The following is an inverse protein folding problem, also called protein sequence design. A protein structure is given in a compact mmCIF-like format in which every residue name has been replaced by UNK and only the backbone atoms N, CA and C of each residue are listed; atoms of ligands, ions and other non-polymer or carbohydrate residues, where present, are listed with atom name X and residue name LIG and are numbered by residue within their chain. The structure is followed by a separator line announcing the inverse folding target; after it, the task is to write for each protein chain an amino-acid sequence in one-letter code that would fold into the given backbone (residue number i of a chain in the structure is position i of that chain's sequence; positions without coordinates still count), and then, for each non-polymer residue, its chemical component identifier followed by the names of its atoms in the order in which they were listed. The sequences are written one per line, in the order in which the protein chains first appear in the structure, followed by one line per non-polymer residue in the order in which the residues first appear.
data_IF_294306131587
#
_entry.id   IF_294306131587
#
_cell.length_a   1.000
_cell.length_b   1.000
_cell.length_c   1.000
_cell.angle_alpha   90.00
_cell.angle_beta   90.00
_cell.angle_gamma   90.00
#
_symmetry.space_group_name_H-M   'P 1'
#
loop_
_entity.id
_entity.type
_entity.pdbx_description
1 polymer ?
#
# COMPACT_ATOMS: atom_id res chain seq x y z
N UNK A 1 -32.47 -14.58 35.03
CA UNK A 1 -32.62 -14.50 33.30
C UNK A 1 -31.47 -14.88 32.58
N UNK A 2 -32.10 -15.42 31.75
CA UNK A 2 -30.84 -16.16 31.16
C UNK A 2 -31.19 -15.78 30.03
N UNK A 3 -30.00 -15.70 28.80
CA UNK A 3 -30.02 -14.54 27.58
C UNK A 3 -30.30 -15.39 26.36
N UNK A 4 -31.23 -14.75 25.37
CA UNK A 4 -31.85 -15.21 24.85
C UNK A 4 -30.92 -16.13 23.38
N UNK A 5 -31.27 -17.16 22.96
CA UNK A 5 -31.05 -17.81 21.86
C UNK A 5 -31.23 -16.64 20.50
N UNK A 6 -30.29 -16.40 19.82
CA UNK A 6 -30.49 -15.79 18.21
C UNK A 6 -30.39 -17.22 17.72
N UNK A 7 -31.18 -17.54 16.88
CA UNK A 7 -31.62 -18.37 15.61
C UNK A 7 -31.22 -18.08 14.14
N UNK A 8 -30.05 -18.72 13.86
CA UNK A 8 -29.24 -18.63 12.34
C UNK A 8 -30.27 -18.52 11.67
N UNK A 9 -30.65 -18.26 10.11
CA UNK A 9 -30.69 -18.52 8.81
C UNK A 9 -29.56 -18.69 8.23
N UNK A 10 -28.47 -20.04 8.59
CA UNK A 10 -27.42 -20.53 7.39
C UNK A 10 -27.93 -20.72 6.53
N UNK A 11 -28.64 -20.78 5.07
CA UNK A 11 -28.83 -21.81 4.17
C UNK A 11 -27.70 -21.87 3.79
N UNK A 12 -26.74 -23.02 4.00
CA UNK A 12 -25.81 -23.59 2.66
C UNK A 12 -26.45 -23.91 1.57
N UNK A 13 -25.58 -23.03 0.71
CA UNK A 13 -25.33 -23.30 -1.01
C UNK A 13 -23.81 -24.29 -0.37
N UNK A 14 -24.07 -25.36 -0.90
CA UNK A 14 -23.01 -26.10 -1.26
C UNK A 14 -22.26 -25.38 -2.64
N UNK A 15 -21.13 -24.75 -2.65
CA UNK A 15 -19.95 -24.50 -3.29
C UNK A 15 -19.22 -25.63 -3.26
N UNK A 16 -19.49 -26.76 -4.30
CA UNK A 16 -18.45 -27.69 -4.74
C UNK A 16 -17.21 -26.96 -5.07
N UNK A 17 -16.08 -27.62 -4.14
CA UNK A 17 -14.73 -27.09 -4.50
C UNK A 17 -14.44 -27.99 -5.98
N UNK A 18 -14.36 -27.15 -6.44
CA UNK A 18 -13.87 -27.77 -8.00
C UNK A 18 -12.17 -27.73 -8.02
N UNK A 19 -11.68 -29.13 -7.72
CA UNK A 19 -10.13 -29.64 -7.77
C UNK A 19 -9.73 -29.04 -8.83
N UNK A 20 -8.99 -28.33 -8.86
CA UNK A 20 -8.48 -27.97 -10.42
C UNK A 20 -6.96 -28.83 -10.34
N UNK A 21 -7.11 -29.24 -11.66
CA UNK A 21 -6.06 -30.59 -12.33
C UNK A 21 -5.31 -29.40 -12.98
N UNK A 22 -4.11 -29.92 -13.09
CA UNK A 22 -2.93 -28.84 -13.41
C UNK A 22 -2.69 -28.77 -15.34
N UNK A 23 -3.58 -29.78 -15.85
CA UNK A 23 -3.44 -29.59 -17.46
C UNK A 23 -4.33 -29.14 -18.11
N UNK A 24 -4.17 -27.29 -18.49
CA UNK A 24 -4.35 -26.47 -19.98
C UNK A 24 -3.90 -25.36 -19.45
N UNK A 25 -2.65 -24.98 -20.08
CA UNK A 25 -2.00 -23.69 -20.73
C UNK A 25 -1.43 -24.48 -22.25
N UNK A 26 -2.72 -23.95 -22.98
CA UNK A 26 -1.74 -24.54 -24.68
C UNK A 26 -1.53 -22.72 -25.19
N UNK A 27 -0.47 -22.53 -25.46
CA UNK A 27 -0.18 -21.28 -26.54
C UNK A 27 -0.93 -21.14 -27.68
N UNK A 28 -1.27 -20.00 -28.05
CA UNK A 28 -1.72 -19.43 -29.43
C UNK A 28 -2.25 -18.13 -29.53
N UNK A 29 -1.67 -17.74 -30.39
CA UNK A 29 -2.16 -16.26 -30.62
C UNK A 29 -2.65 -16.00 -32.00
N UNK A 30 -2.83 -14.20 -31.93
CA UNK A 30 -3.52 -13.66 -33.43
C UNK A 30 -2.86 -11.74 -32.82
N UNK A 31 -2.08 -11.40 -33.90
CA UNK A 31 -2.48 -10.90 -35.24
C UNK A 31 -3.33 -9.23 -35.33
N UNK A 32 -2.95 -8.39 -35.02
CA UNK A 32 -3.48 -6.76 -35.22
C UNK A 32 -3.59 -6.55 -36.88
N UNK A 33 -4.49 -6.01 -37.55
CA UNK A 33 -4.77 -5.10 -38.81
C UNK A 33 -4.68 -3.50 -38.05
N UNK A 34 -3.95 -3.01 -39.45
CA UNK A 34 -3.55 -1.68 -39.63
C UNK A 34 -4.77 -0.75 -40.52
N UNK A 35 -4.71 0.47 -40.68
CA UNK A 35 -4.92 1.48 -41.86
C UNK A 35 -6.52 2.34 -41.50
N UNK A 36 -6.75 3.40 -41.32
CA UNK A 36 -6.17 4.95 -41.98
C UNK A 36 -7.57 5.45 -42.20
N UNK A 37 -7.29 6.88 -42.59
CA UNK A 37 -8.12 8.16 -42.97
C UNK A 37 -8.54 9.05 -42.13
N UNK A 38 -7.15 10.21 -41.94
CA UNK A 38 -7.89 11.81 -41.93
C UNK A 38 -8.85 12.37 -42.15
N UNK A 39 -7.68 13.92 -41.51
CA UNK A 39 -8.82 14.58 -40.76
C UNK A 39 -9.81 15.55 -41.51
N UNK A 40 -10.48 16.23 -40.79
CA UNK A 40 -11.08 17.85 -41.00
C UNK A 40 -12.35 17.67 -40.37
N UNK A 41 -12.63 18.32 -39.18
CA UNK A 41 -14.08 18.33 -38.87
C UNK A 41 -14.59 18.79 -37.48
N UNK A 42 -14.12 20.06 -37.37
CA UNK A 42 -14.69 20.06 -35.52
C UNK A 42 -14.18 20.85 -34.65
N UNK A 43 -12.80 21.55 -34.45
CA UNK A 43 -12.79 21.66 -32.88
C UNK A 43 -13.89 22.76 -32.59
N UNK A 44 -14.58 22.96 -31.50
CA UNK A 44 -15.15 23.02 -30.34
C UNK A 44 -16.11 22.37 -29.34
N UNK A 45 -15.99 21.55 -28.39
CA UNK A 45 -16.25 21.56 -27.51
C UNK A 45 -15.34 20.71 -26.38
N UNK A 46 -14.80 21.26 -25.19
CA UNK A 46 -13.45 21.06 -24.49
C UNK A 46 -14.09 19.76 -23.71
N UNK A 47 -14.10 18.55 -24.34
CA UNK A 47 -14.48 16.71 -23.75
C UNK A 47 -12.92 16.47 -23.86
N UNK A 48 -12.10 16.58 -23.01
CA UNK A 48 -10.97 15.86 -23.09
C UNK A 48 -10.79 14.75 -22.34
N UNK A 49 -11.36 13.77 -22.87
CA UNK A 49 -11.62 12.37 -22.49
C UNK A 49 -9.62 11.83 -22.08
N UNK A 50 -9.43 12.20 -20.43
CA UNK A 50 -8.64 11.12 -20.07
C UNK A 50 -8.59 10.08 -20.65
N UNK A 51 -7.58 9.65 -21.69
CA UNK A 51 -7.36 8.42 -21.96
C UNK A 51 -7.11 7.36 -20.68
N UNK A 52 -8.06 5.88 -20.77
CA UNK A 52 -8.00 5.24 -19.51
C UNK A 52 -6.83 4.38 -19.96
N UNK A 53 -5.68 5.20 -19.18
CA UNK A 53 -4.15 4.15 -19.03
C UNK A 53 -4.33 3.77 -17.51
N UNK A 54 -4.79 1.96 -17.91
CA UNK A 54 -4.45 0.77 -17.08
C UNK A 54 -3.51 1.43 -16.27
N UNK A 55 -3.20 1.50 -14.90
CA UNK A 55 -3.04 0.68 -13.92
C UNK A 55 -2.18 -0.53 -13.78
N UNK A 56 -0.10 -0.26 -13.88
CA UNK A 56 0.04 -1.34 -14.17
C UNK A 56 0.41 -2.84 -13.34
N UNK A 57 -0.57 -2.36 -12.05
CA UNK A 57 -0.61 -3.30 -10.89
C UNK A 57 -1.76 -4.14 -10.98
N UNK A 58 -2.89 -3.87 -11.89
CA UNK A 58 -3.84 -4.41 -11.57
C UNK A 58 -4.30 -6.06 -12.24
N UNK A 59 -3.35 -6.76 -12.96
CA UNK A 59 -3.54 -7.76 -13.21
C UNK A 59 -3.63 -9.29 -12.72
N UNK A 60 -3.33 -9.11 -11.07
CA UNK A 60 -3.70 -10.09 -10.00
C UNK A 60 -5.17 -9.97 -9.46
N UNK A 61 -5.80 -8.42 -9.78
CA UNK A 61 -7.00 -8.36 -8.74
C UNK A 61 -7.89 -7.88 -9.96
N UNK A 62 -7.57 -7.64 -11.47
CA UNK A 62 -8.72 -8.41 -12.26
C UNK A 62 -9.76 -9.36 -12.40
N UNK A 63 -9.03 -10.08 -11.44
CA UNK A 63 -10.14 -11.58 -11.10
C UNK A 63 -10.79 -11.79 -10.24
N UNK A 64 -11.13 -10.70 -9.23
CA UNK A 64 -12.15 -10.52 -8.31
C UNK A 64 -13.23 -9.41 -8.53
N UNK A 65 -14.33 -10.15 -8.52
CA UNK A 65 -15.39 -9.41 -8.36
C UNK A 65 -15.58 -8.46 -7.30
N UNK A 66 -16.18 -7.46 -7.79
CA UNK A 66 -16.37 -5.97 -6.12
C UNK A 66 -17.02 -6.81 -5.20
N UNK A 67 -16.01 -6.40 -3.78
CA UNK A 67 -16.71 -6.65 -2.71
C UNK A 67 -16.11 -8.24 -2.57
N UNK A 68 -15.34 -8.60 -3.14
CA UNK A 68 -14.48 -9.82 -3.12
C UNK A 68 -13.28 -9.48 -2.30
N UNK A 69 -12.68 -10.65 -1.28
CA UNK A 69 -12.20 -10.20 -0.34
C UNK A 69 -10.93 -11.85 -0.57
N UNK A 70 -9.66 -11.74 -1.06
CA UNK A 70 -8.92 -12.90 -1.15
C UNK A 70 -8.93 -13.64 -0.19
N UNK A 71 -8.70 -15.07 -0.42
CA UNK A 71 -8.98 -15.95 0.90
C UNK A 71 -7.80 -16.09 2.10
N UNK A 72 -6.88 -15.21 1.41
CA UNK A 72 -5.62 -15.09 2.45
C UNK A 72 -5.06 -13.44 1.88
N UNK A 73 -4.02 -12.68 3.07
CA UNK A 73 -3.74 -11.48 2.58
C UNK A 73 -2.60 -11.77 1.38
N UNK A 74 -2.50 -11.06 0.38
CA UNK A 74 -0.98 -10.98 -0.48
C UNK A 74 -0.23 -10.25 -0.16
N UNK A 75 -0.59 -9.17 1.04
CA UNK A 75 0.43 -8.64 1.59
C UNK A 75 0.09 -8.51 3.06
N UNK A 76 1.19 -8.16 4.00
CA UNK A 76 0.90 -8.32 5.56
C UNK A 76 1.83 -7.05 5.37
N UNK A 77 1.63 -5.68 6.24
CA UNK A 77 2.37 -4.57 7.00
C UNK A 77 2.78 -4.66 7.91
N UNK A 78 3.92 -4.77 8.44
CA UNK A 78 4.57 -5.33 9.58
C UNK A 78 5.06 -4.11 10.39
N UNK A 79 4.61 -3.28 11.18
CA UNK A 79 5.89 -2.24 12.39
C UNK A 79 6.52 -3.32 13.26
N UNK A 80 7.39 -2.69 12.92
CA UNK A 80 8.71 -4.14 13.94
C UNK A 80 8.70 -3.35 15.07
N UNK A 81 8.90 -1.98 15.15
CA UNK A 81 9.03 -0.82 15.93
C UNK A 81 8.17 0.34 16.49
N UNK A 82 8.33 0.89 16.91
CA UNK A 82 7.76 2.33 17.38
C UNK A 82 9.09 3.51 17.93
N UNK A 83 10.29 2.62 18.20
CA UNK A 83 11.41 3.56 18.07
C UNK A 83 11.73 4.56 17.02
N UNK A 84 12.55 5.71 17.03
CA UNK A 84 12.64 6.55 15.81
C UNK A 84 13.42 7.40 16.53
N UNK A 85 14.73 7.66 15.17
CA UNK A 85 15.72 8.37 15.70
C UNK A 85 15.47 9.76 15.40
N UNK A 86 13.89 10.11 15.14
CA UNK A 86 13.11 11.71 14.62
C UNK A 86 12.08 12.04 15.43
N UNK A 87 12.01 12.56 16.12
CA UNK A 87 10.80 13.63 16.35
C UNK A 87 9.81 14.24 15.81
N UNK A 88 9.35 13.26 14.36
CA UNK A 88 8.40 14.49 13.68
C UNK A 88 7.30 14.85 14.35
N UNK A 89 6.87 16.48 14.77
CA UNK A 89 6.00 16.75 15.19
C UNK A 89 4.55 16.35 14.79
N UNK A 90 4.17 15.60 13.33
CA UNK A 90 2.43 14.94 12.86
C UNK A 90 2.96 13.68 12.87
N UNK A 91 3.66 13.13 13.84
CA UNK A 91 4.33 11.31 13.55
C UNK A 91 2.94 10.32 13.68
N UNK A 92 2.15 10.09 13.23
CA UNK A 92 0.91 8.68 13.15
C UNK A 92 1.35 7.45 14.21
N UNK A 93 2.63 7.27 14.21
CA UNK A 93 3.13 5.98 14.90
C UNK A 93 3.71 6.56 16.28
N UNK A 94 3.69 7.68 16.87
CA UNK A 94 4.12 8.07 18.64
C UNK A 94 3.33 7.43 18.92
N UNK A 95 4.04 6.84 19.66
CA UNK A 95 4.02 5.79 20.89
C UNK A 95 4.64 5.44 22.23
N UNK A 96 4.78 4.26 22.90
CA UNK A 96 5.93 4.45 23.82
C UNK A 96 6.66 3.39 23.22
N UNK A 97 8.34 3.52 23.48
CA UNK A 97 9.03 2.95 22.82
C UNK A 97 8.56 1.00 23.09
N UNK A 98 8.29 0.73 22.28
CA UNK A 98 8.32 -0.81 21.86
C UNK A 98 8.81 -1.29 20.33
N UNK A 99 9.49 -3.12 20.99
CA UNK A 99 9.81 -3.54 20.19
C UNK A 99 9.05 -4.37 19.96
N UNK A 100 8.53 -5.36 18.28
CA UNK A 100 8.38 -6.74 17.85
C UNK A 100 9.30 -7.60 18.26
N UNK A 101 8.81 -8.15 18.98
CA UNK A 101 9.35 -9.87 19.19
C UNK A 101 9.98 -10.57 18.01
N UNK A 102 10.94 -11.16 17.77
CA UNK A 102 11.70 -11.58 16.44
C UNK A 102 11.16 -12.72 16.23
N UNK A 103 10.82 -13.77 17.19
CA UNK A 103 10.58 -15.05 16.74
C UNK A 103 8.64 -15.01 16.21
N UNK A 104 7.98 -13.41 16.92
CA UNK A 104 6.36 -13.59 16.08
C UNK A 104 6.70 -13.37 14.76
N UNK A 105 7.91 -12.59 14.86
CA UNK A 105 7.95 -11.92 13.32
C UNK A 105 8.44 -13.11 11.93
N UNK A 106 9.73 -13.83 12.89
CA UNK A 106 9.44 -15.10 11.93
C UNK A 106 8.71 -16.41 11.82
N UNK A 107 7.99 -16.28 12.78
CA UNK A 107 6.68 -17.26 12.65
C UNK A 107 5.82 -16.32 11.71
N UNK A 108 5.52 -15.45 11.55
CA UNK A 108 4.74 -14.94 10.73
C UNK A 108 5.03 -15.56 9.61
N UNK A 109 6.09 -15.05 9.58
CA UNK A 109 6.54 -15.08 7.73
C UNK A 109 6.59 -16.77 7.20
N UNK A 110 6.62 -17.60 7.68
CA UNK A 110 6.36 -18.85 8.09
C UNK A 110 4.78 -18.56 7.66
N UNK A 111 3.68 -18.67 8.23
CA UNK A 111 2.45 -18.62 8.27
C UNK A 111 2.52 -18.06 6.49
N UNK A 112 2.77 -16.62 6.21
CA UNK A 112 2.68 -15.96 4.96
C UNK A 112 2.98 -17.04 3.75
N UNK A 113 4.18 -17.42 4.19
CA UNK A 113 4.64 -18.51 3.14
C UNK A 113 3.72 -19.41 2.83
N UNK A 114 3.09 -19.94 3.82
CA UNK A 114 2.52 -21.38 3.81
C UNK A 114 1.16 -21.35 2.70
N UNK A 115 0.84 -20.22 2.98
CA UNK A 115 -0.36 -19.83 2.49
C UNK A 115 -0.52 -19.02 0.87
N UNK A 116 0.41 -18.94 0.48
CA UNK A 116 1.06 -17.88 -0.56
C UNK A 116 0.69 -16.55 -0.86
N UNK A 117 1.00 -16.34 0.62
CA UNK A 117 1.25 -14.65 0.32
C UNK A 117 2.64 -14.11 -0.22
N UNK A 118 2.82 -12.76 -0.79
CA UNK A 118 3.63 -12.39 -1.77
C UNK A 118 4.87 -11.68 -1.26
N UNK A 119 4.06 -10.29 -0.33
CA UNK A 119 4.72 -9.46 0.23
C UNK A 119 4.88 -9.22 2.11
N UNK A 120 6.00 -8.98 2.39
CA UNK A 120 6.20 -8.43 3.56
C UNK A 120 6.48 -6.90 3.39
N UNK A 121 5.73 -5.81 4.28
CA UNK A 121 5.98 -4.35 3.82
C UNK A 121 6.23 -4.27 5.48
N UNK A 122 7.65 -4.05 5.99
CA UNK A 122 7.97 -3.68 6.96
C UNK A 122 8.42 -1.91 7.28
N UNK A 123 8.01 -1.84 8.22
CA UNK A 123 7.78 -0.25 8.52
C UNK A 123 7.93 -0.06 10.12
N UNK A 124 7.27 1.08 10.70
CA UNK A 124 7.19 1.19 11.90
C UNK A 124 7.51 2.60 12.34
N UNK A 125 8.19 2.99 13.34
CA UNK A 125 9.13 4.55 13.43
C UNK A 125 10.25 4.25 12.34
N UNK A 126 11.21 3.85 13.34
CA UNK A 126 12.43 3.81 12.16
C UNK A 126 13.06 1.91 12.11
N UNK A 127 12.45 1.55 11.01
CA UNK A 127 12.85 -0.06 10.92
C UNK A 127 13.99 -0.23 11.19
N UNK A 128 15.03 0.67 10.53
CA UNK A 128 16.54 0.48 10.82
C UNK A 128 17.31 0.29 12.44
N UNK A 129 16.48 0.53 13.48
CA UNK A 129 16.75 0.67 14.89
C UNK A 129 16.19 -0.58 14.97
N UNK A 130 15.52 -1.63 14.70
CA UNK A 130 15.37 -3.22 15.13
C UNK A 130 16.31 -4.05 15.17
N UNK A 131 16.57 -4.91 16.13
CA UNK A 131 17.63 -5.75 15.80
C UNK A 131 17.70 -6.67 14.95
N UNK A 132 16.75 -7.35 14.72
CA UNK A 132 16.35 -8.36 13.86
C UNK A 132 15.81 -8.29 12.30
N UNK A 133 16.15 -7.21 11.81
CA UNK A 133 16.01 -6.85 10.26
C UNK A 133 16.57 -7.53 9.33
N UNK A 134 17.80 -7.56 9.31
CA UNK A 134 18.81 -8.51 8.44
C UNK A 134 17.84 -10.50 8.19
N UNK A 135 17.94 -10.62 9.46
CA UNK A 135 17.33 -11.80 10.06
C UNK A 135 15.78 -12.17 9.39
N UNK A 136 15.12 -11.47 9.51
CA UNK A 136 13.59 -11.43 9.16
C UNK A 136 13.55 -11.14 7.37
N UNK A 137 14.74 -10.52 7.10
CA UNK A 137 14.43 -10.35 5.66
C UNK A 137 15.36 -11.32 5.15
N UNK A 138 16.06 -12.04 5.19
CA UNK A 138 16.85 -12.96 5.01
C UNK A 138 15.65 -14.11 4.62
N UNK A 139 15.14 -14.82 6.05
CA UNK A 139 14.52 -15.76 6.39
C UNK A 139 12.93 -15.53 5.30
N UNK A 140 12.71 -14.20 5.27
CA UNK A 140 11.49 -13.90 4.02
C UNK A 140 11.96 -13.74 3.11
N UNK A 141 13.37 -14.14 2.17
CA UNK A 141 13.66 -14.12 1.03
C UNK A 141 13.77 -16.04 0.84
N UNK A 142 14.39 -16.67 1.59
CA UNK A 142 14.45 -17.90 1.61
C UNK A 142 13.13 -18.91 1.77
N UNK A 143 11.99 -18.45 1.79
CA UNK A 143 10.64 -18.43 1.90
C UNK A 143 9.87 -18.15 0.99
N UNK A 144 10.35 -17.69 -0.68
CA UNK A 144 10.04 -16.63 -1.38
C UNK A 144 9.31 -15.40 -1.51
N UNK A 145 8.63 -15.00 -0.11
CA UNK A 145 8.21 -13.75 0.04
C UNK A 145 9.47 -12.43 -0.36
N UNK A 146 8.50 -11.09 -1.21
CA UNK A 146 9.37 -10.08 -1.08
C UNK A 146 9.12 -9.14 -0.23
N UNK A 147 10.27 -8.14 0.08
CA UNK A 147 10.42 -7.69 1.26
C UNK A 147 10.49 -5.96 0.87
N UNK A 148 9.43 -5.00 1.11
CA UNK A 148 9.54 -4.13 1.24
C UNK A 148 9.70 -2.81 2.04
N UNK A 149 10.15 -2.32 2.22
CA UNK A 149 10.77 -1.27 3.70
C UNK A 149 10.79 0.56 3.53
N UNK A 150 9.68 0.14 4.53
CA UNK A 150 9.72 2.33 4.71
C UNK A 150 10.51 2.30 5.86
N UNK A 151 11.69 3.37 5.43
CA UNK A 151 12.47 4.49 5.84
C UNK A 151 12.49 5.88 6.29
N UNK A 152 13.10 6.50 7.39
CA UNK A 152 13.23 7.93 7.34
C UNK A 152 14.40 8.26 6.57
N UNK A 153 15.26 7.09 6.23
CA UNK A 153 16.47 7.26 5.34
C UNK A 153 17.86 7.74 6.13
N UNK A 154 17.86 7.94 7.27
CA UNK A 154 18.89 8.81 8.45
C UNK A 154 19.48 7.50 8.38
N UNK A 155 19.47 6.27 8.24
CA UNK A 155 20.24 5.26 9.09
C UNK A 155 20.44 4.03 7.73
N UNK A 156 21.82 3.65 7.71
CA UNK A 156 21.63 2.70 6.56
C UNK A 156 22.50 1.52 7.16
N UNK A 157 21.13 0.38 7.07
CA UNK A 157 21.66 -0.98 7.47
C UNK A 157 22.09 -1.99 6.19
N UNK A 158 22.71 -2.90 6.62
CA UNK A 158 22.96 -4.18 4.86
C UNK A 158 21.75 -5.04 5.01
N UNK A 159 20.72 -4.72 5.45
CA UNK A 159 19.29 -5.26 5.01
C UNK A 159 19.13 -5.32 3.42
N UNK A 160 18.63 -6.75 2.99
CA UNK A 160 18.43 -6.36 1.46
C UNK A 160 17.09 -6.45 0.64
N UNK A 161 16.37 -5.38 1.00
CA UNK A 161 15.06 -5.35 0.42
C UNK A 161 14.73 -5.71 -0.86
N UNK A 162 13.82 -5.80 -1.53
CA UNK A 162 13.62 -5.54 -3.44
C UNK A 162 12.98 -4.57 -3.12
N UNK A 163 12.04 -3.58 -2.19
CA UNK A 163 11.87 -2.21 -2.65
C UNK A 163 11.80 -1.35 -1.00
N UNK A 164 12.59 -0.27 -1.94
CA UNK A 164 12.87 0.37 -0.48
C UNK A 164 12.47 1.87 -0.66
N UNK A 165 11.06 2.72 0.12
CA UNK A 165 10.77 3.93 0.35
C UNK A 165 11.53 4.57 1.55
N UNK A 166 12.51 5.74 0.95
CA UNK A 166 12.18 6.82 1.63
C UNK A 166 11.11 7.65 1.98
N UNK A 167 10.89 7.91 3.40
CA UNK A 167 10.18 8.95 3.59
C UNK A 167 10.80 10.53 3.64
N UNK A 168 10.56 11.45 2.32
CA UNK A 168 11.25 12.62 2.30
C UNK A 168 9.44 13.35 1.97
N UNK A 169 9.98 14.24 3.04
CA UNK A 169 8.32 15.34 3.05
C UNK A 169 9.10 16.39 4.03
N UNK A 170 8.10 17.45 4.34
CA UNK A 170 8.46 18.44 5.50
C UNK A 170 8.29 18.41 6.67
N UNK A 171 7.64 17.37 7.14
CA UNK A 171 7.14 16.60 8.36
C UNK A 171 8.69 15.72 8.88
N UNK A 172 9.24 15.21 8.37
CA UNK A 172 10.39 14.24 8.51
C UNK A 172 12.14 15.58 7.91
N UNK A 173 12.01 16.49 7.48
CA UNK A 173 12.86 17.73 7.13
C UNK A 173 13.45 16.85 6.79
N UNK A 174 14.10 15.77 5.77
CA UNK A 174 15.58 15.29 6.09
C UNK A 174 15.87 16.29 4.00
N UNK A 175 17.36 16.68 4.44
CA UNK A 175 17.74 17.50 2.97
C UNK A 175 17.56 16.24 1.96
N UNK A 176 17.60 16.49 0.81
CA UNK A 176 17.15 15.87 -0.28
C UNK A 176 18.70 15.26 -0.56
N UNK A 177 19.31 15.57 -0.39
CA UNK A 177 20.97 15.06 -0.55
C UNK A 177 21.31 13.64 0.52
N UNK A 178 20.53 13.78 2.01
CA UNK A 178 20.37 12.43 2.21
C UNK A 178 19.53 11.44 2.47
N UNK A 179 18.60 12.11 1.51
CA UNK A 179 17.66 10.91 0.87
C UNK A 179 18.12 9.87 -0.09
N UNK A 180 18.64 10.87 -1.06
CA UNK A 180 19.77 10.32 -2.17
C UNK A 180 20.86 9.54 -2.08
N UNK A 181 21.23 9.55 -0.93
CA UNK A 181 22.53 8.91 0.43
C UNK A 181 22.22 7.35 0.33
N UNK A 182 20.62 7.54 1.27
CA UNK A 182 19.91 5.77 1.25
C UNK A 182 19.29 5.24 -0.16
N UNK A 183 18.68 6.05 -1.14
CA UNK A 183 18.42 5.93 -2.20
C UNK A 183 19.42 5.20 -3.06
N UNK A 184 20.73 5.70 -3.42
CA UNK A 184 21.85 5.27 -3.77
C UNK A 184 22.42 4.26 -3.46
N UNK A 185 22.47 4.03 -2.02
CA UNK A 185 22.58 2.80 -1.36
C UNK A 185 22.06 1.55 -1.42
N UNK A 186 20.85 1.70 -1.32
CA UNK A 186 19.76 0.25 -1.36
C UNK A 186 20.06 0.16 -2.91
N UNK A 187 19.71 1.13 -3.59
CA UNK A 187 19.67 0.72 -5.46
C UNK A 187 20.63 -0.21 -5.87
N UNK A 188 22.07 0.46 -5.60
CA UNK A 188 23.39 -0.40 -5.91
C UNK A 188 23.20 -1.57 -5.42
N UNK A 189 22.86 -1.98 -4.60
CA UNK A 189 22.39 -3.79 -4.18
C UNK A 189 20.85 -4.18 -4.31
N UNK A 190 20.96 -3.49 -5.18
CA UNK A 190 19.45 -4.42 -6.03
C UNK A 190 17.86 -3.73 -5.83
N UNK A 191 18.15 -3.10 -5.14
CA UNK A 191 16.99 -2.59 -4.22
C UNK A 191 15.90 -1.50 -5.77
N UNK A 192 14.79 -1.81 -5.86
CA UNK A 192 13.77 -1.02 -6.96
C UNK A 192 13.32 0.28 -5.23
N UNK A 193 13.76 1.33 -5.73
CA UNK A 193 14.09 2.59 -4.55
C UNK A 193 12.64 3.40 -4.89
N UNK A 194 12.23 4.15 -4.35
CA UNK A 194 11.34 5.24 -4.36
C UNK A 194 11.27 5.70 -2.98
N UNK A 195 10.62 6.84 -3.08
CA UNK A 195 9.60 7.68 -2.20
C UNK A 195 8.41 7.61 -1.70
N UNK A 196 8.19 8.02 -0.75
CA UNK A 196 6.63 7.99 0.69
C UNK A 196 6.59 9.54 0.83
N UNK A 197 6.29 10.35 -0.16
CA UNK A 197 5.83 11.78 0.79
C UNK A 197 4.37 11.99 0.92
N UNK A 198 4.27 12.25 2.00
CA UNK A 198 3.16 13.42 2.64
C UNK A 198 2.65 14.38 1.90
N UNK A 199 1.54 14.62 0.89
CA UNK A 199 1.12 16.41 0.53
C UNK A 199 1.01 17.16 1.51
N UNK A 200 1.73 18.04 1.78
CA UNK A 200 1.64 18.82 2.38
C UNK A 200 1.32 20.12 1.70
N UNK A 201 2.62 21.26 0.89
CA UNK A 201 2.38 22.48 0.14
C UNK A 201 2.67 22.20 -0.85
N UNK A 202 2.34 22.90 -1.87
CA UNK A 202 3.00 23.24 -3.15
C UNK A 202 4.60 23.31 -3.53
N UNK A 203 5.03 23.50 -2.47
CA UNK A 203 6.46 24.24 -2.63
C UNK A 203 7.36 22.08 -2.07
N UNK A 204 6.09 21.78 -0.99
CA UNK A 204 6.82 20.42 -0.38
C UNK A 204 6.87 19.49 -2.02
N UNK A 205 6.23 19.52 -2.74
CA UNK A 205 6.07 18.65 -4.15
C UNK A 205 6.78 19.05 -4.86
N UNK A 206 7.38 20.39 -4.96
CA UNK A 206 8.64 21.18 -5.80
C UNK A 206 9.95 20.43 -5.65
N UNK A 207 9.99 19.72 -3.56
CA UNK A 207 11.44 19.54 -3.45
C UNK A 207 11.65 18.17 -3.58
N UNK A 208 10.68 17.07 -4.25
CA UNK A 208 10.55 15.71 -4.88
C UNK A 208 11.33 15.68 -6.55
N UNK A 209 11.34 16.91 -7.03
CA UNK A 209 11.95 16.98 -8.43
C UNK A 209 13.37 16.69 -8.52
N UNK A 210 13.94 16.88 -6.83
CA UNK A 210 15.35 16.98 -7.17
C UNK A 210 15.85 14.82 -6.92
N UNK A 211 14.97 14.46 -6.31
CA UNK A 211 14.68 13.23 -6.27
C UNK A 211 14.51 12.19 -7.57
N UNK A 212 13.06 12.90 -8.32
CA UNK A 212 13.13 12.02 -9.47
C UNK A 212 13.93 11.17 -9.95
N UNK A 213 15.39 11.76 -10.70
CA UNK A 213 15.80 11.18 -11.59
C UNK A 213 16.71 9.64 -10.71
N UNK A 214 16.28 9.60 -9.20
CA UNK A 214 16.97 8.41 -8.65
C UNK A 214 16.30 7.33 -8.57
N UNK A 215 14.46 7.95 -8.56
CA UNK A 215 13.89 7.10 -8.04
C UNK A 215 12.79 6.05 -9.27
N UNK A 216 12.18 4.80 -8.93
CA UNK A 216 11.24 4.49 -9.66
C UNK A 216 10.04 4.72 -9.63
N UNK A 217 9.54 5.55 -8.22
CA UNK A 217 8.39 5.20 -7.93
C UNK A 217 8.70 6.46 -6.56
N UNK A 218 6.85 7.34 -6.72
CA UNK A 218 6.78 8.48 -5.76
C UNK A 218 5.76 7.89 -5.20
N UNK A 219 5.29 7.83 -3.99
CA UNK A 219 3.67 7.16 -3.59
C UNK A 219 3.51 8.49 -2.86
N UNK A 220 2.27 9.44 -3.53
CA UNK A 220 2.15 10.44 -2.78
C UNK A 220 0.86 9.99 -1.53
N UNK A 221 0.96 10.42 -0.21
CA UNK A 221 0.20 10.00 0.72
C UNK A 221 -0.68 11.61 1.02
N UNK A 222 -1.73 11.30 1.22
CA UNK A 222 -2.78 12.20 2.35
C UNK A 222 -1.82 11.96 3.59
N UNK A 223 -2.22 13.59 4.08
CA UNK A 223 -2.00 13.72 5.85
C UNK A 223 -3.00 13.02 6.44
N UNK A 224 -2.75 12.80 7.98
CA UNK A 224 -3.11 12.11 9.07
C UNK A 224 -2.77 12.92 10.23
N UNK A 225 -3.95 13.60 10.58
CA UNK A 225 -5.00 13.71 10.16
C UNK A 225 -5.43 14.20 9.05
N UNK A 226 -6.83 13.81 8.27
CA UNK A 226 -6.74 14.07 6.77
C UNK A 226 -7.38 15.45 6.79
N UNK A 227 -6.63 16.68 6.15
CA UNK A 227 -7.67 17.84 5.84
C UNK A 227 -7.64 18.07 4.45
N UNK A 228 -8.64 17.63 3.49
CA UNK A 228 -9.20 17.74 2.24
C UNK A 228 -8.72 19.47 1.43
N UNK A 229 -9.37 19.90 2.76
CA UNK A 229 -9.57 21.44 2.35
C UNK A 229 -8.25 22.26 2.06
N UNK A 230 -6.65 21.85 2.89
CA UNK A 230 -5.72 22.27 2.84
C UNK A 230 -5.00 21.72 1.88
N UNK A 231 -5.22 20.57 1.38
CA UNK A 231 -4.64 20.19 0.02
C UNK A 231 -4.10 21.15 -1.05
N UNK A 232 -2.90 21.10 -1.91
CA UNK A 232 -2.27 22.05 -3.05
C UNK A 232 -3.26 21.46 -4.58
N UNK A 233 -4.53 21.13 -4.41
CA UNK A 233 -4.95 20.63 -5.49
C UNK A 233 -4.16 20.97 -7.00
N UNK A 234 -3.93 22.48 -7.34
CA UNK A 234 -4.11 22.95 -8.78
C UNK A 234 -1.87 22.18 -8.96
N UNK A 235 -1.42 22.49 -7.79
CA UNK A 235 -0.05 21.62 -8.23
C UNK A 235 0.08 19.86 -7.67
N UNK A 236 -0.49 19.81 -7.44
CA UNK A 236 -0.49 17.87 -6.84
C UNK A 236 -1.38 17.48 -8.41
N UNK A 237 -2.54 18.29 -9.07
CA UNK A 237 -2.98 17.54 -10.53
C UNK A 237 -1.82 17.65 -11.52
N UNK A 238 -1.14 19.19 -11.30
CA UNK A 238 0.27 19.29 -12.37
C UNK A 238 1.04 18.54 -12.22
N UNK A 239 1.66 18.07 -10.71
CA UNK A 239 2.84 16.93 -10.35
C UNK A 239 1.88 15.85 -10.56
N UNK A 240 1.20 15.07 -10.28
CA UNK A 240 0.87 14.13 -10.91
C UNK A 240 0.51 13.46 -12.81
N UNK A 241 0.13 14.70 -12.97
CA UNK A 241 0.07 14.49 -14.78
C UNK A 241 1.88 14.75 -15.50
N UNK A 242 2.25 15.74 -14.53
CA UNK A 242 3.93 15.96 -15.67
C UNK A 242 4.64 14.46 -14.69
N UNK A 243 3.89 13.51 -14.31
CA UNK A 243 5.13 12.36 -13.60
C UNK A 243 4.27 10.95 -13.60
N UNK A 244 2.93 11.06 -13.94
CA UNK A 244 2.08 10.20 -14.11
C UNK A 244 2.77 8.52 -14.65
N UNK A 245 4.02 8.33 -14.93
CA UNK A 245 4.82 7.01 -15.05
C UNK A 245 5.02 6.68 -13.64
N UNK A 246 5.67 7.28 -12.69
CA UNK A 246 6.58 7.02 -11.50
C UNK A 246 5.51 7.40 -10.72
N UNK A 247 4.33 8.47 -10.50
CA UNK A 247 3.61 8.89 -9.14
C UNK A 247 2.43 7.70 -8.70
N UNK A 248 2.41 6.78 -7.73
CA UNK A 248 1.55 6.01 -7.11
C UNK A 248 0.64 7.20 -5.82
N UNK A 249 -0.89 6.74 -5.95
CA UNK A 249 -1.52 7.58 -5.09
C UNK A 249 -1.56 6.41 -3.61
N UNK A 250 -1.56 7.15 -2.71
CA UNK A 250 -2.37 6.04 -1.63
C UNK A 250 -3.75 5.95 -1.46
N UNK A 251 -4.36 5.38 -1.14
CA UNK A 251 -5.77 5.09 -1.62
C UNK A 251 -6.69 5.84 -0.72
N UNK A 252 -6.32 6.65 0.39
CA UNK A 252 -6.91 7.96 0.53
C UNK A 252 -6.84 9.04 -0.27
N UNK A 253 -5.84 9.31 -0.50
CA UNK A 253 -5.11 10.47 -1.29
C UNK A 253 -6.18 10.42 -2.53
N UNK A 254 -6.36 8.83 -3.39
CA UNK A 254 -6.79 8.76 -4.63
C UNK A 254 -8.76 8.66 -3.81
N UNK A 255 -8.76 8.35 -3.01
CA UNK A 255 -10.69 9.08 -2.77
C UNK A 255 -10.60 10.16 -2.92
N UNK A 256 -10.05 11.26 -2.17
CA UNK A 256 -10.20 12.10 -2.22
C UNK A 256 -10.38 13.25 -3.16
N UNK A 257 -9.54 12.65 -4.46
CA UNK A 257 -9.09 13.21 -5.68
C UNK A 257 -10.57 12.82 -6.47
N UNK A 258 -10.75 11.39 -6.01
CA UNK A 258 -12.05 11.12 -6.58
C UNK A 258 -13.07 11.66 -6.52
N UNK A 259 -13.42 12.14 -4.83
CA UNK A 259 -14.74 13.10 -4.65
C UNK A 259 -14.71 13.98 -5.50
N UNK A 260 -13.76 14.71 -5.73
CA UNK A 260 -13.27 15.79 -6.35
C UNK A 260 -13.95 16.37 -8.07
N UNK A 261 -14.14 14.79 -8.48
CA UNK A 261 -13.77 14.22 -9.86
C UNK A 261 -12.63 14.57 -10.66
N UNK A 262 -11.20 14.68 -9.84
CA UNK A 262 -9.78 14.98 -10.55
C UNK A 262 -9.62 13.67 -10.91
N UNK A 263 -9.83 12.19 -10.53
CA UNK A 263 -9.83 10.84 -10.89
C UNK A 263 -11.02 10.00 -10.62
N UNK A 264 -11.17 9.37 -11.93
CA UNK A 264 -12.03 8.22 -12.47
C UNK A 264 -11.68 7.08 -11.81
N UNK A 265 -10.99 6.68 -11.03
CA UNK A 265 -10.94 5.47 -10.21
C UNK A 265 -10.23 5.87 -9.11
N UNK A 266 -10.64 5.31 -7.71
CA UNK A 266 -9.86 5.54 -6.61
C UNK A 266 -10.54 4.15 -5.78
N UNK A 267 -9.70 3.64 -5.20
CA UNK A 267 -10.09 2.87 -4.37
C UNK A 267 -9.11 2.14 -3.23
N UNK A 268 -9.82 1.76 -1.84
CA UNK A 268 -8.93 1.11 -0.96
C UNK A 268 -8.84 -0.28 -1.18
N UNK A 269 -7.97 -1.38 -0.98
CA UNK A 269 -7.84 -2.20 -0.78
C UNK A 269 -7.03 -3.35 0.22
N UNK A 270 -7.13 -2.48 1.48
CA UNK A 270 -6.68 -2.44 2.78
C UNK A 270 -7.86 -3.74 3.03
N UNK A 271 -7.73 -4.80 3.97
CA UNK A 271 -8.89 -5.98 4.19
C UNK A 271 -9.54 -6.52 2.71
N UNK A 272 -8.76 -5.92 2.12
CA UNK A 272 -8.73 -7.32 0.74
C UNK A 272 -8.11 -7.53 0.26
N UNK A 273 -6.45 -7.29 0.10
CA UNK A 273 -5.60 -7.87 -0.53
C UNK A 273 -4.42 -7.52 0.79
N UNK A 274 -4.92 -6.75 1.29
CA UNK A 274 -3.44 -6.34 2.57
C UNK A 274 -4.09 -6.27 3.96
N UNK A 275 -3.10 -6.16 5.40
CA UNK A 275 -3.14 -6.44 6.49
C UNK A 275 -2.09 -6.04 7.14
N UNK A 276 -2.57 -5.22 8.46
CA UNK A 276 -1.58 -4.44 9.24
C UNK A 276 -1.04 -5.10 10.61
N UNK A 277 -0.22 -5.39 10.88
CA UNK A 277 -0.02 -5.73 12.67
C UNK A 277 1.18 -4.96 12.73
N UNK A 278 0.66 -4.74 14.45
CA UNK A 278 1.51 -3.65 14.99
C UNK A 278 2.56 -4.21 15.69
N UNK A 279 3.57 -3.58 16.53
CA UNK A 279 4.37 -4.22 17.54
C UNK A 279 4.32 -4.66 18.73
N UNK A 280 2.86 -4.45 18.78
CA UNK A 280 2.10 -6.00 20.52
C UNK A 280 1.42 -7.08 19.75
N UNK A 281 2.01 -7.61 18.38
CA UNK A 281 0.92 -8.43 17.49
C UNK A 281 -0.49 -8.16 17.43
N UNK A 282 -0.96 -7.19 17.28
CA UNK A 282 -2.26 -6.94 17.16
C UNK A 282 -2.68 -6.59 15.67
N UNK A 283 -3.16 -6.64 15.20
CA UNK A 283 -3.63 -6.69 13.56
C UNK A 283 -5.19 -5.99 13.31
N UNK A 284 -5.08 -4.92 12.56
CA UNK A 284 -6.13 -4.46 11.69
C UNK A 284 -5.85 -4.16 10.13
N UNK A 285 -7.04 -4.27 9.83
CA UNK A 285 -7.24 -4.03 8.07
C UNK A 285 -6.07 -2.99 7.64
N UNK A 286 -5.39 -1.80 8.30
CA UNK A 286 -4.94 -0.38 7.64
C UNK A 286 -4.28 -0.04 9.22
N UNK A 287 -3.24 0.37 8.99
CA UNK A 287 -2.00 1.02 10.22
C UNK A 287 -2.93 2.28 10.09
N UNK A 288 -4.01 2.96 9.63
CA UNK A 288 -4.77 3.99 9.61
C UNK A 288 -6.09 3.43 11.10
N UNK A 289 -6.40 2.37 11.15
CA UNK A 289 -7.41 1.78 12.27
C UNK A 289 -7.08 1.25 13.35
N UNK A 290 -7.54 2.62 14.20
CA UNK A 290 -6.71 2.30 15.18
C UNK A 290 -7.25 1.38 16.64
N UNK A 291 -8.59 0.66 16.17
CA UNK A 291 -9.20 -0.91 16.74
C UNK A 291 -8.71 -1.39 16.39
N UNK A 292 -7.67 -2.20 17.03
CA UNK A 292 -7.19 -3.91 16.70
C UNK A 292 -7.42 -5.57 17.36
N UNK A 293 -7.09 -6.14 16.58
CA UNK A 293 -7.59 -7.83 17.27
C UNK A 293 -6.49 -7.87 17.40
N UNK A 294 -6.48 -8.91 18.92
CA UNK A 294 -5.36 -9.78 19.09
C UNK A 294 -5.03 -10.50 17.43
N UNK A 295 -3.87 -10.70 17.08
CA UNK A 295 -3.31 -11.77 16.29
C UNK A 295 -3.50 -13.48 16.97
N UNK A 296 -4.15 -14.32 16.04
CA UNK A 296 -4.22 -15.29 16.58
C UNK A 296 -3.80 -16.74 15.39
N UNK A 297 -3.20 -16.12 14.52
CA UNK A 297 -2.38 -16.69 13.59
C UNK A 297 -3.24 -16.26 12.06
N UNK A 298 -2.69 -16.70 10.75
CA UNK A 298 -2.71 -15.40 9.98
C UNK A 298 -3.95 -15.38 9.29
N UNK A 299 -4.66 -16.97 9.07
CA UNK A 299 -5.92 -16.97 8.23
C UNK A 299 -7.16 -16.76 9.05
N UNK A 300 -6.54 -16.68 10.83
CA UNK A 300 -8.02 -16.67 11.52
C UNK A 300 -8.33 -15.35 11.87
N UNK A 301 -6.87 -14.81 12.07
CA UNK A 301 -6.77 -12.94 12.05
C UNK A 301 -7.44 -12.45 10.77
N UNK A 302 -6.84 -12.96 9.35
CA UNK A 302 -7.37 -12.41 7.94
C UNK A 302 -8.94 -12.70 7.89
N UNK A 303 -9.23 -13.85 8.17
CA UNK A 303 -10.93 -13.93 8.42
C UNK A 303 -12.08 -12.83 8.64
N UNK A 304 -11.23 -12.92 10.22
CA UNK A 304 -12.18 -11.59 10.81
C UNK A 304 -11.78 -10.14 10.76
N UNK A 305 -10.75 -9.38 9.80
CA UNK A 305 -10.82 -8.29 9.46
C UNK A 305 -10.86 -8.25 7.67
N UNK A 306 -11.06 -9.23 7.11
CA UNK A 306 -11.30 -9.54 5.41
C UNK A 306 -12.77 -8.45 5.55
N UNK A 307 -13.00 -7.72 4.68
CA UNK A 307 -13.74 -6.71 4.27
C UNK A 307 -15.08 -7.47 3.74
N UNK A 308 -16.05 -8.07 4.22
CA UNK A 308 -17.07 -8.84 3.77
C UNK A 308 -17.30 -7.67 2.38
N UNK A 309 -18.18 -8.32 1.12
CA UNK A 309 -18.80 -7.92 0.06
C UNK A 309 -20.22 -7.00 0.18
N UNK A 310 -20.82 -7.33 1.18
CA UNK A 310 -21.61 -6.27 1.89
C UNK A 310 -21.72 -5.26 2.82
N UNK A 311 -20.41 -5.12 3.40
CA UNK A 311 -20.07 -4.27 4.26
C UNK A 311 -18.74 -3.51 3.32
N UNK A 312 -18.07 -3.65 2.23
CA UNK A 312 -17.40 -2.84 1.19
C UNK A 312 -17.87 -1.74 0.96
N UNK A 313 -16.83 -0.64 1.52
CA UNK A 313 -17.56 0.56 1.75
C UNK A 313 -16.26 1.52 0.92
N UNK A 314 -16.79 1.94 -0.35
CA UNK A 314 -15.46 2.31 -1.21
C UNK A 314 -14.66 3.20 -0.21
N UNK A 315 -15.16 4.36 0.24
CA UNK A 315 -14.48 5.20 1.62
C UNK A 315 -13.85 4.69 2.46
N UNK A 316 -12.19 5.21 2.69
CA UNK A 316 -11.18 4.83 3.77
C UNK A 316 -11.81 5.24 5.25
N UNK A 317 -11.83 4.27 5.90
CA UNK A 317 -12.21 4.70 7.04
C UNK A 317 -11.99 5.85 8.21
N UNK A 318 -10.85 6.41 7.25
CA UNK A 318 -10.20 7.82 7.75
C UNK A 318 -11.43 8.94 7.19
N UNK A 319 -11.71 8.90 6.26
CA UNK A 319 -12.38 10.10 5.08
C UNK A 319 -13.86 10.10 5.38
N UNK A 320 -14.53 9.09 6.42
CA UNK A 320 -15.84 8.77 6.77
C UNK A 320 -15.98 10.14 7.05
N UNK A 321 -17.24 10.88 6.52
CA UNK A 321 -17.74 12.35 6.80
C UNK A 321 -17.41 13.24 6.46
N UNK A 322 -16.02 13.08 5.73
CA UNK A 322 -15.58 14.49 5.39
C UNK A 322 -15.63 14.79 3.99
N UNK A 323 -15.97 13.81 3.14
CA UNK A 323 -16.49 13.94 1.89
C UNK A 323 -17.73 13.47 1.52
N UNK A 324 -18.41 14.86 1.56
CA UNK A 324 -19.59 15.03 1.46
C UNK A 324 -19.68 16.40 0.27
#
# INVERSE_FOLDING_TARGET
MPPARITSPCRRRDARIHQWSTSQIRTGGSRFPATGSTAAGWVKSWGWKLSPLLWKSDKGCALLGEGESLPFPLSVHLQVTTRCNLNCAGCWYRESPADLLPDFALSLVEEMAQVGSAWLAIGGGEPMLWGALEELTERAHGLGLKVAITTNGTLLRPAAPDRLHVSFDAMHGLPAEAAMRALRYYRDRGAVVGVNHIVTTAGDLQRLEKLIPEVSTITLLLPKPPRPEELPYEALVRFIEAHRQRVWLDPCLGRVLQARGLLRRGGCRQGITSMYIDVHGRAARCSNVRQRLPYRGLLATWRELACPPDKWQPEPCILRGLLK
#
